data_IF_912285640193
#
_entry.id   IF_912285640193
#
_cell.length_a   1.000
_cell.length_b   1.000
_cell.length_c   1.000
_cell.angle_alpha   90.00
_cell.angle_beta   90.00
_cell.angle_gamma   90.00
#
_symmetry.space_group_name_H-M   'P 1'
#
loop_
_entity.id
_entity.type
_entity.pdbx_description
1 polymer ?
#
# COMPACT_ATOMS: atom_id res chain seq x y z
N UNK A 1 -22.67 7.13 9.62
CA UNK A 1 -20.56 7.44 9.11
C UNK A 1 -20.72 9.07 8.67
N UNK A 2 -21.02 9.17 7.64
CA UNK A 2 -20.71 10.29 6.83
C UNK A 2 -21.53 11.89 7.32
N UNK A 3 -22.27 11.83 8.42
CA UNK A 3 -22.69 12.74 8.97
C UNK A 3 -21.78 13.19 9.88
N UNK A 4 -21.02 12.44 10.31
CA UNK A 4 -19.77 12.82 11.64
C UNK A 4 -18.68 13.40 11.31
N UNK A 5 -18.70 12.50 9.66
CA UNK A 5 -16.83 13.31 9.09
C UNK A 5 -16.77 14.75 8.60
N UNK A 6 -18.35 15.12 8.75
CA UNK A 6 -18.02 17.08 8.65
C UNK A 6 -17.86 17.46 10.02
N UNK A 7 -18.01 16.52 11.51
CA UNK A 7 -17.51 17.36 12.54
C UNK A 7 -16.28 17.86 12.52
N UNK A 8 -15.35 17.23 11.73
CA UNK A 8 -13.60 16.64 11.46
C UNK A 8 -13.38 18.23 10.51
N UNK A 9 -14.34 17.73 9.21
CA UNK A 9 -13.82 18.77 8.08
C UNK A 9 -15.06 19.12 7.34
N UNK A 10 -15.41 20.64 7.73
CA UNK A 10 -16.79 21.40 7.28
C UNK A 10 -16.11 21.38 5.53
N UNK A 11 -17.37 21.64 5.08
CA UNK A 11 -17.04 21.55 3.66
C UNK A 11 -17.12 23.38 3.20
N UNK A 12 -17.22 24.27 4.14
CA UNK A 12 -16.70 25.70 4.11
C UNK A 12 -15.50 26.14 4.69
N UNK A 13 -14.79 25.23 4.82
CA UNK A 13 -13.36 25.35 5.12
C UNK A 13 -12.27 24.24 4.79
N UNK A 14 -11.16 25.19 4.35
CA UNK A 14 -10.33 24.65 3.28
C UNK A 14 -9.28 23.65 3.93
N UNK A 15 -9.48 24.11 5.53
CA UNK A 15 -8.52 23.71 6.49
C UNK A 15 -9.35 22.93 7.72
N UNK A 16 -8.76 21.50 7.93
CA UNK A 16 -9.70 21.21 9.16
C UNK A 16 -9.56 22.21 10.26
N UNK A 17 -10.43 21.89 11.42
CA UNK A 17 -9.93 23.19 12.83
C UNK A 17 -9.24 22.39 13.05
N UNK A 18 -7.69 22.16 13.04
CA UNK A 18 -6.51 21.32 14.14
C UNK A 18 -6.76 21.53 15.89
N UNK A 19 -8.03 21.22 16.33
CA UNK A 19 -7.61 20.97 17.39
C UNK A 19 -6.45 19.71 17.96
N UNK A 20 -6.15 20.27 18.59
CA UNK A 20 -4.69 19.53 19.37
C UNK A 20 -5.12 17.98 19.13
N UNK A 21 -6.59 17.25 19.76
CA UNK A 21 -6.51 16.06 19.06
C UNK A 21 -6.93 15.44 17.91
N UNK A 22 -7.56 16.36 17.02
CA UNK A 22 -7.83 15.76 15.77
C UNK A 22 -6.35 15.87 15.09
N UNK A 23 -5.53 16.52 15.74
CA UNK A 23 -4.09 16.23 14.62
C UNK A 23 -3.43 15.13 15.32
N UNK A 24 -3.15 14.68 16.23
CA UNK A 24 -3.22 13.28 16.52
C UNK A 24 -3.51 12.34 16.01
N UNK A 25 -5.40 12.22 15.97
CA UNK A 25 -5.70 11.68 15.10
C UNK A 25 -5.18 11.25 13.25
N UNK A 26 -4.81 12.67 12.97
CA UNK A 26 -4.68 12.45 11.61
C UNK A 26 -2.84 11.82 11.35
N UNK A 27 -2.24 11.91 12.37
CA UNK A 27 -0.85 11.21 12.74
C UNK A 27 -1.17 9.55 12.79
N UNK A 28 -2.22 9.56 13.32
CA UNK A 28 -2.36 7.98 13.41
C UNK A 28 -3.12 7.15 12.29
N UNK A 29 -3.90 8.61 11.49
CA UNK A 29 -3.90 7.67 9.91
C UNK A 29 -3.16 7.75 9.13
N UNK A 30 -1.83 8.81 9.27
CA UNK A 30 -0.80 8.53 8.34
C UNK A 30 -0.20 7.70 8.60
N UNK A 31 0.22 6.87 10.10
CA UNK A 31 1.30 5.98 10.28
C UNK A 31 0.42 4.97 9.87
N UNK A 32 -0.86 4.24 9.77
CA UNK A 32 -2.21 3.41 9.00
C UNK A 32 -1.36 3.28 7.89
N UNK A 33 -1.69 4.57 7.35
CA UNK A 33 -1.41 4.54 5.37
C UNK A 33 0.00 4.13 5.62
N UNK A 34 0.86 4.84 6.10
CA UNK A 34 2.42 4.46 5.55
C UNK A 34 2.83 2.69 6.13
N UNK A 35 2.25 2.38 6.95
CA UNK A 35 2.49 0.85 7.19
C UNK A 35 1.73 -0.29 6.95
N UNK A 36 0.36 0.45 5.73
CA UNK A 36 -0.25 -0.53 5.24
C UNK A 36 0.75 -0.56 3.80
N UNK A 37 0.71 1.23 2.78
CA UNK A 37 2.12 0.71 2.26
C UNK A 37 3.10 0.15 2.33
N UNK A 38 3.81 0.00 3.22
CA UNK A 38 4.94 -0.33 2.96
C UNK A 38 5.16 -2.34 3.63
N UNK A 39 3.67 -3.07 4.01
CA UNK A 39 3.22 -3.69 3.74
C UNK A 39 3.15 -4.68 2.42
N UNK A 40 2.15 -3.27 1.86
CA UNK A 40 1.94 -4.32 0.39
C UNK A 40 2.86 -3.93 -0.78
N UNK A 41 3.68 -2.81 -0.58
CA UNK A 41 4.66 -3.10 -1.21
C UNK A 41 5.56 -3.64 -1.11
N UNK A 42 5.89 -4.74 0.16
CA UNK A 42 7.37 -5.02 0.60
C UNK A 42 7.73 -5.98 -0.29
N UNK A 43 6.33 -6.68 -0.56
CA UNK A 43 7.27 -7.79 -1.73
C UNK A 43 8.06 -8.04 -3.24
N UNK A 44 7.04 -6.51 -3.35
CA UNK A 44 7.27 -6.25 -4.61
C UNK A 44 8.77 -5.15 -4.66
N UNK A 45 9.23 -4.17 -3.64
CA UNK A 45 10.09 -4.05 -3.50
C UNK A 45 11.08 -4.86 -3.07
N UNK A 46 11.08 -6.11 -2.47
CA UNK A 46 12.09 -7.32 -2.28
C UNK A 46 12.55 -7.86 -3.50
N UNK A 47 11.52 -7.80 -4.58
CA UNK A 47 11.94 -8.48 -5.88
C UNK A 47 12.75 -7.95 -6.48
N UNK A 48 12.27 -6.01 -6.55
CA UNK A 48 12.84 -5.45 -7.33
C UNK A 48 14.76 -4.88 -7.02
N UNK A 49 14.54 -5.12 -5.33
CA UNK A 49 16.24 -5.16 -4.89
C UNK A 49 16.66 -6.45 -4.93
N UNK A 50 16.33 -7.36 -5.27
CA UNK A 50 16.56 -8.81 -5.46
C UNK A 50 17.33 -9.02 -7.20
N UNK A 51 16.61 -7.77 -8.18
CA UNK A 51 17.21 -7.65 -9.10
C UNK A 51 18.48 -7.05 -9.30
N UNK A 52 18.36 -6.15 -8.08
CA UNK A 52 19.49 -5.06 -8.13
C UNK A 52 20.85 -6.02 -7.31
N UNK A 53 20.83 -6.75 -6.58
CA UNK A 53 21.72 -7.69 -6.44
C UNK A 53 22.22 -8.73 -7.41
N UNK A 54 21.37 -9.17 -8.02
CA UNK A 54 21.26 -9.80 -9.32
C UNK A 54 22.54 -9.11 -10.11
N UNK A 55 21.92 -8.09 -10.40
CA UNK A 55 22.97 -7.09 -11.11
C UNK A 55 23.84 -6.83 -10.96
N UNK A 56 24.27 -6.38 -9.64
CA UNK A 56 25.27 -6.37 -9.28
C UNK A 56 26.57 -7.50 -8.57
N UNK A 57 25.89 -8.52 -8.65
CA UNK A 57 27.06 -9.76 -8.81
C UNK A 57 27.15 -10.30 -10.71
N UNK A 58 26.51 -9.90 -11.24
CA UNK A 58 26.96 -9.95 -12.64
C UNK A 58 27.54 -9.25 -13.29
N UNK A 59 27.71 -8.06 -12.45
CA UNK A 59 28.60 -7.17 -13.28
C UNK A 59 30.17 -7.45 -12.88
N UNK A 60 30.12 -8.09 -11.50
CA UNK A 60 31.75 -9.01 -10.59
C UNK A 60 32.21 -9.73 -12.09
N UNK A 61 31.28 -10.97 -12.64
CA UNK A 61 31.86 -11.71 -13.32
C UNK A 61 32.38 -11.26 -15.01
N UNK A 62 31.02 -10.65 -15.30
CA UNK A 62 30.95 -9.72 -16.76
C UNK A 62 31.29 -8.49 -16.34
N UNK A 63 32.30 -7.60 -16.29
CA UNK A 63 32.77 -6.34 -16.58
C UNK A 63 32.77 -5.22 -17.51
N UNK A 64 32.19 -5.89 -18.37
CA UNK A 64 31.89 -5.45 -20.24
C UNK A 64 30.51 -4.86 -19.93
N UNK A 65 29.64 -5.64 -19.06
CA UNK A 65 28.15 -5.64 -18.81
C UNK A 65 27.67 -3.98 -18.36
N UNK A 66 27.30 -3.33 -19.43
CA UNK A 66 26.59 -1.90 -18.96
C UNK A 66 25.23 -2.16 -18.23
N UNK A 67 25.84 -2.65 -16.95
CA UNK A 67 24.46 -2.59 -16.45
C UNK A 67 23.65 -1.49 -15.55
N UNK A 68 24.29 -0.06 -16.19
CA UNK A 68 23.60 1.28 -16.02
C UNK A 68 22.29 1.23 -16.87
N UNK A 69 22.55 0.33 -18.22
CA UNK A 69 21.81 0.47 -19.19
C UNK A 69 20.55 -0.42 -18.97
N UNK A 70 20.97 -2.14 -18.36
CA UNK A 70 20.56 -3.07 -18.55
C UNK A 70 19.77 -3.40 -16.93
N UNK A 71 20.17 -2.77 -15.99
CA UNK A 71 18.83 -2.88 -14.97
C UNK A 71 17.97 -2.34 -14.53
N UNK A 72 18.05 -1.04 -15.68
CA UNK A 72 16.76 0.16 -15.92
C UNK A 72 15.89 -0.90 -16.80
N UNK A 73 16.16 -1.79 -17.65
CA UNK A 73 15.46 -2.05 -18.82
C UNK A 73 14.76 -3.42 -18.22
N UNK A 74 15.81 -4.34 -17.48
CA UNK A 74 15.00 -5.92 -16.58
C UNK A 74 13.98 -5.23 -15.81
N UNK A 75 14.45 -4.19 -15.21
CA UNK A 75 12.90 -3.99 -13.85
C UNK A 75 11.86 -3.38 -14.73
N UNK A 76 11.91 -2.55 -16.18
CA UNK A 76 10.74 -2.54 -16.53
C UNK A 76 9.79 -3.49 -17.15
N UNK A 77 10.68 -4.95 -17.45
CA UNK A 77 10.20 -6.39 -18.04
C UNK A 77 9.67 -6.60 -16.80
N UNK A 78 10.29 -6.61 -16.00
CA UNK A 78 9.86 -8.06 -14.59
C UNK A 78 8.70 -6.89 -13.98
N UNK A 79 8.92 -5.54 -13.75
CA UNK A 79 7.25 -5.21 -12.58
C UNK A 79 6.51 -5.22 -13.12
N UNK A 80 6.13 -4.81 -15.03
CA UNK A 80 4.54 -5.33 -15.19
C UNK A 80 3.83 -7.02 -14.92
N UNK A 81 4.67 -7.76 -14.37
CA UNK A 81 4.33 -9.29 -14.63
C UNK A 81 4.18 -9.43 -13.25
N UNK A 82 5.25 -8.98 -12.40
CA UNK A 82 5.05 -9.12 -11.03
C UNK A 82 3.75 -8.04 -10.45
N UNK A 83 3.46 -7.34 -11.44
CA UNK A 83 2.14 -5.87 -10.53
C UNK A 83 0.92 -7.06 -11.41
N UNK A 84 1.04 -7.17 -12.48
CA UNK A 84 -0.80 -7.71 -12.69
C UNK A 84 -0.85 -9.36 -11.55
N UNK A 85 0.22 -9.94 -11.55
CA UNK A 85 0.33 -11.22 -10.55
C UNK A 85 0.25 -10.69 -8.91
N UNK A 86 0.62 -9.59 -8.58
CA UNK A 86 0.55 -9.26 -7.39
C UNK A 86 -1.18 -8.44 -7.00
N UNK A 87 -1.57 -7.64 -8.02
CA UNK A 87 -2.83 -7.44 -8.15
C UNK A 87 -3.42 -8.31 -7.93
N UNK A 88 -4.36 -9.38 -8.53
CA UNK A 88 -4.54 -10.01 -8.44
C UNK A 88 -4.89 -11.03 -7.22
N UNK A 89 -3.70 -10.96 -6.65
CA UNK A 89 -3.03 -11.75 -5.13
C UNK A 89 -4.25 -10.16 -4.04
N UNK A 90 -3.62 -9.05 -4.29
CA UNK A 90 -4.48 -8.32 -3.51
C UNK A 90 -6.04 -8.17 -3.45
N UNK A 91 -6.46 -8.77 -4.71
CA UNK A 91 -7.62 -8.21 -4.93
C UNK A 91 -8.29 -9.47 -4.19
N UNK A 92 -7.77 -10.57 -4.49
CA UNK A 92 -8.27 -11.68 -3.73
C UNK A 92 -8.44 -11.39 -2.05
N UNK A 93 -6.85 -10.50 -1.62
CA UNK A 93 -6.92 -10.67 -0.20
C UNK A 93 -8.01 -9.78 0.24
N UNK A 94 -7.77 -8.76 -0.13
CA UNK A 94 -8.91 -7.70 0.00
C UNK A 94 -10.34 -8.15 -0.12
N UNK A 95 -11.10 -8.90 -0.75
CA UNK A 95 -12.16 -9.51 -0.62
C UNK A 95 -12.64 -10.19 0.60
N UNK A 96 -11.54 -10.64 1.24
CA UNK A 96 -11.42 -11.89 2.49
C UNK A 96 -11.76 -10.91 3.77
N UNK A 97 -10.70 -9.47 3.72
CA UNK A 97 -11.43 -8.46 4.36
C UNK A 97 -12.43 -7.99 4.67
N UNK A 98 -13.25 -7.55 3.16
CA UNK A 98 -14.49 -7.08 3.23
C UNK A 98 -15.22 -7.83 3.95
N UNK A 99 -15.52 -9.21 3.23
CA UNK A 99 -16.10 -10.82 3.66
C UNK A 99 -16.28 -10.62 5.16
N UNK A 100 -15.54 -10.45 5.70
CA UNK A 100 -15.16 -10.75 7.44
C UNK A 100 -15.67 -9.21 8.17
N UNK A 101 -15.36 -7.76 7.52
CA UNK A 101 -16.20 -7.23 7.58
C UNK A 101 -17.78 -6.56 7.69
N UNK A 102 -18.16 -7.50 6.63
CA UNK A 102 -19.57 -7.58 6.29
C UNK A 102 -20.25 -8.57 7.07
N UNK A 103 -19.75 -9.44 8.07
CA UNK A 103 -19.74 -10.42 8.50
C UNK A 103 -19.95 -9.85 9.77
N UNK A 104 -19.01 -9.10 10.56
CA UNK A 104 -19.44 -8.16 11.92
C UNK A 104 -20.27 -7.26 12.04
N UNK A 105 -21.02 -6.48 10.68
CA UNK A 105 -22.08 -5.60 10.21
C UNK A 105 -23.08 -6.30 11.03
N UNK A 106 -23.34 -7.73 10.31
CA UNK A 106 -24.63 -8.50 10.68
C UNK A 106 -24.63 -9.21 11.70
N UNK A 107 -23.41 -8.94 12.72
CA UNK A 107 -23.49 -9.65 13.79
C UNK A 107 -24.12 -8.32 14.61
N UNK A 108 -23.46 -7.14 14.44
CA UNK A 108 -23.49 -5.55 15.10
C UNK A 108 -25.41 -5.57 14.83
N UNK A 109 -26.08 -5.71 13.71
CA UNK A 109 -27.39 -5.70 13.33
C UNK A 109 -28.23 -5.88 14.10
N UNK A 110 -27.83 -8.02 14.59
CA UNK A 110 -28.29 -8.65 15.06
C UNK A 110 -27.97 -8.63 16.62
N UNK A 111 -27.56 -7.88 16.89
CA UNK A 111 -27.03 -7.86 18.47
C UNK A 111 -27.84 -6.35 18.78
N UNK A 112 -27.95 -5.75 18.34
CA UNK A 112 -28.98 -4.08 18.68
C UNK A 112 -30.51 -4.34 17.67
N UNK A 113 -31.72 -4.17 18.45
CA UNK A 113 -32.68 -4.26 18.28
C UNK A 113 -33.36 -3.46 16.98
#
# INVERSE_FOLDING_TARGET
VLYRSYLIWPVYQFHPTLSGPGAMELLGLLDRIMRTALLVSGPVVFFLILIDISMMLLRRFAPQFKASQLSPAIKNIVFPVLMVTYAAYLVESMKLEVTQANGALEWFDKVLP
#
